data_IF_731268847911
#
_entry.id   IF_731268847911
#
_cell.length_a   1.000
_cell.length_b   1.000
_cell.length_c   1.000
_cell.angle_alpha   90.00
_cell.angle_beta   90.00
_cell.angle_gamma   90.00
#
_symmetry.space_group_name_H-M   'P 1'
#
loop_
_entity.id
_entity.type
_entity.pdbx_description
1 polymer ?
#
# COMPACT_ATOMS: atom_id res chain seq x y z
N UNK A 1 -14.89 -49.17 -17.22
CA UNK A 1 -13.86 -48.24 -16.55
C UNK A 1 -14.42 -47.29 -15.79
N UNK A 2 -14.54 -47.80 -14.26
CA UNK A 2 -15.32 -46.75 -13.86
C UNK A 2 -13.97 -46.22 -12.25
N UNK A 3 -14.36 -45.02 -12.34
CA UNK A 3 -14.01 -44.43 -10.64
C UNK A 3 -12.61 -44.19 -10.40
N UNK A 4 -11.50 -44.53 -10.62
CA UNK A 4 -10.67 -44.93 -10.27
C UNK A 4 -9.32 -43.76 -11.02
N UNK A 5 -9.99 -43.38 -12.37
CA UNK A 5 -9.31 -42.47 -13.13
C UNK A 5 -9.13 -40.91 -12.68
N UNK A 6 -9.73 -40.84 -11.58
CA UNK A 6 -10.18 -39.28 -11.08
C UNK A 6 -9.11 -39.32 -9.82
N UNK A 7 -8.27 -39.70 -9.51
CA UNK A 7 -6.95 -39.49 -8.62
C UNK A 7 -5.77 -39.60 -9.03
N UNK A 8 -4.94 -39.28 -10.51
CA UNK A 8 -3.70 -39.45 -10.68
C UNK A 8 -3.83 -38.42 -12.23
N UNK A 9 -4.28 -37.07 -11.61
CA UNK A 9 -4.25 -36.47 -12.69
C UNK A 9 -3.01 -34.81 -12.09
N UNK A 10 -1.94 -35.60 -12.31
CA UNK A 10 -0.63 -34.85 -11.44
C UNK A 10 -1.03 -33.10 -11.28
N UNK A 11 -1.29 -33.01 -13.09
CA UNK A 11 -1.86 -31.24 -13.01
C UNK A 11 -2.79 -30.50 -12.50
N UNK A 12 -3.62 -31.07 -11.57
CA UNK A 12 -4.81 -30.50 -10.50
C UNK A 12 -4.70 -29.81 -9.84
N UNK A 13 -4.43 -28.47 -9.61
CA UNK A 13 -4.70 -27.29 -8.92
C UNK A 13 -6.07 -27.06 -7.96
N UNK A 14 -6.61 -28.29 -7.43
CA UNK A 14 -7.32 -27.96 -6.72
C UNK A 14 -8.77 -27.90 -7.23
N UNK A 15 -9.73 -27.10 -7.61
CA UNK A 15 -10.77 -27.60 -8.28
C UNK A 15 -10.59 -27.61 -9.78
N UNK A 16 -9.87 -26.89 -10.55
CA UNK A 16 -9.54 -26.94 -12.00
C UNK A 16 -7.91 -27.79 -12.18
N UNK A 17 -7.70 -27.33 -13.31
CA UNK A 17 -6.34 -28.00 -14.06
C UNK A 17 -6.07 -26.81 -14.77
N UNK A 18 -4.49 -26.42 -14.23
CA UNK A 18 -4.45 -25.41 -15.38
C UNK A 18 -4.28 -25.47 -16.54
N UNK A 19 -4.22 -27.41 -17.58
CA UNK A 19 -4.73 -27.53 -18.39
C UNK A 19 -5.60 -27.22 -19.10
N UNK A 20 -6.97 -27.03 -18.36
CA UNK A 20 -8.31 -27.09 -18.98
C UNK A 20 -8.56 -26.17 -19.88
N UNK A 21 -9.58 -27.14 -21.03
CA UNK A 21 -10.28 -26.03 -22.13
C UNK A 21 -11.04 -24.79 -21.72
N UNK A 22 -11.86 -24.69 -20.70
CA UNK A 22 -12.65 -23.57 -19.91
C UNK A 22 -11.97 -22.24 -20.57
N UNK A 23 -12.56 -21.66 -20.76
CA UNK A 23 -12.19 -20.18 -21.59
C UNK A 23 -11.67 -19.25 -20.13
N UNK A 24 -12.10 -19.51 -18.85
CA UNK A 24 -12.23 -18.88 -17.93
C UNK A 24 -10.54 -18.79 -17.67
N UNK A 25 -9.83 -20.54 -17.76
CA UNK A 25 -8.50 -20.94 -17.01
C UNK A 25 -7.56 -20.39 -18.06
N UNK A 26 -8.08 -20.54 -19.44
CA UNK A 26 -7.86 -20.41 -20.60
C UNK A 26 -7.33 -18.54 -20.37
N UNK A 27 -8.02 -17.76 -19.89
CA UNK A 27 -7.75 -16.61 -19.63
C UNK A 27 -6.45 -16.35 -18.43
N UNK A 28 -7.09 -17.29 -17.39
CA UNK A 28 -6.23 -16.72 -16.18
C UNK A 28 -4.65 -17.08 -16.73
N UNK A 29 -4.23 -18.11 -17.41
CA UNK A 29 -2.85 -18.06 -18.39
C UNK A 29 -2.31 -17.24 -18.54
N UNK A 30 -3.46 -16.65 -19.83
CA UNK A 30 -2.84 -15.53 -20.54
C UNK A 30 -2.05 -14.46 -20.06
N UNK A 31 -3.03 -13.83 -18.82
CA UNK A 31 -2.63 -12.70 -17.95
C UNK A 31 -1.65 -13.20 -16.90
N UNK A 32 -1.01 -14.18 -16.57
CA UNK A 32 0.03 -14.70 -15.85
C UNK A 32 1.54 -13.87 -16.31
N UNK A 33 2.02 -12.98 -15.83
CA UNK A 33 3.21 -12.90 -16.36
C UNK A 33 4.53 -13.68 -16.05
N UNK A 34 5.47 -13.79 -17.13
CA UNK A 34 6.67 -14.95 -17.24
C UNK A 34 7.32 -15.04 -15.40
N UNK A 35 7.07 -14.55 -14.71
CA UNK A 35 7.73 -14.81 -13.11
C UNK A 35 6.72 -15.36 -11.90
N UNK A 36 5.05 -15.03 -12.63
CA UNK A 36 3.78 -15.46 -11.71
C UNK A 36 3.44 -16.88 -12.15
N UNK A 37 3.84 -17.47 -11.66
CA UNK A 37 2.86 -19.19 -11.40
C UNK A 37 1.90 -19.00 -10.65
N UNK A 38 0.80 -19.85 -11.07
CA UNK A 38 -0.69 -20.14 -10.82
C UNK A 38 -0.43 -21.27 -9.45
N UNK A 39 -0.47 -21.14 -8.35
CA UNK A 39 -0.61 -22.30 -7.42
C UNK A 39 -1.54 -22.78 -7.21
N UNK A 40 -3.05 -22.22 -7.23
CA UNK A 40 -4.25 -23.18 -6.93
C UNK A 40 -5.45 -22.62 -7.45
N UNK A 41 -6.28 -23.56 -7.75
CA UNK A 41 -7.71 -22.69 -8.25
C UNK A 41 -9.18 -23.42 -7.20
N UNK A 42 -9.90 -22.23 -6.95
CA UNK A 42 -11.21 -22.46 -6.71
C UNK A 42 -12.21 -21.62 -7.17
N UNK A 43 -13.52 -22.31 -6.60
CA UNK A 43 -14.52 -21.49 -7.53
C UNK A 43 -15.29 -20.96 -6.20
N UNK A 44 -15.90 -19.56 -6.31
CA UNK A 44 -16.66 -18.79 -4.74
C UNK A 44 -17.36 -17.99 -6.07
N UNK A 45 -18.48 -17.51 -4.84
CA UNK A 45 -19.32 -16.38 -5.05
C UNK A 45 -18.49 -15.29 -5.02
N UNK A 46 -18.33 -13.99 -5.56
CA UNK A 46 -17.15 -12.78 -5.29
C UNK A 46 -18.57 -11.78 -5.87
N UNK A 47 -18.99 -10.63 -4.82
CA UNK A 47 -19.85 -9.60 -5.71
C UNK A 47 -21.38 -10.16 -6.24
N UNK A 48 -21.87 -10.84 -5.46
CA UNK A 48 -22.96 -11.79 -5.94
C UNK A 48 -22.68 -12.52 -7.30
N UNK A 49 -21.65 -12.74 -7.97
CA UNK A 49 -21.35 -13.51 -8.99
C UNK A 49 -20.26 -14.99 -8.66
N UNK A 50 -20.81 -15.83 -9.59
CA UNK A 50 -19.41 -17.01 -9.65
C UNK A 50 -18.23 -16.56 -10.37
N UNK A 51 -17.47 -16.63 -9.62
CA UNK A 51 -15.99 -16.77 -10.80
C UNK A 51 -14.83 -18.04 -10.22
N UNK A 52 -14.33 -17.66 -11.00
CA UNK A 52 -13.24 -19.00 -11.16
C UNK A 52 -11.71 -17.93 -9.82
N UNK A 53 -11.23 -18.20 -9.22
CA UNK A 53 -10.23 -18.12 -8.43
C UNK A 53 -9.47 -18.65 -8.54
N UNK A 54 -7.87 -18.32 -8.96
CA UNK A 54 -6.77 -18.31 -8.83
C UNK A 54 -5.93 -17.70 -7.70
N UNK A 55 -5.17 -18.45 -6.97
CA UNK A 55 -4.09 -18.20 -6.10
C UNK A 55 -2.48 -17.97 -7.65
N UNK A 56 -2.24 -17.23 -7.31
CA UNK A 56 -0.56 -17.17 -7.79
C UNK A 56 0.49 -16.62 -6.32
N UNK A 57 1.27 -16.59 -7.06
CA UNK A 57 2.36 -16.39 -5.87
C UNK A 57 2.62 -14.63 -5.61
N UNK A 58 1.43 -14.25 -6.70
CA UNK A 58 1.61 -12.58 -6.58
C UNK A 58 0.41 -12.08 -6.14
N UNK A 59 -0.91 -12.50 -6.55
CA UNK A 59 -2.20 -11.86 -6.35
C UNK A 59 -3.03 -13.03 -6.17
N UNK A 60 -4.32 -12.44 -6.13
CA UNK A 60 -5.39 -13.35 -6.71
C UNK A 60 -5.86 -13.17 -8.01
N UNK A 61 -6.48 -13.93 -8.83
CA UNK A 61 -6.84 -13.52 -10.17
C UNK A 61 -8.42 -14.19 -10.33
N UNK A 62 -9.13 -13.14 -10.12
CA UNK A 62 -10.76 -13.99 -10.83
C UNK A 62 -11.33 -13.84 -11.64
N UNK A 63 -11.83 -14.71 -12.35
CA UNK A 63 -11.87 -15.04 -14.03
C UNK A 63 -13.55 -15.18 -13.96
N UNK A 64 -14.60 -14.35 -14.40
CA UNK A 64 -16.04 -14.80 -14.44
C UNK A 64 -16.37 -14.69 -16.13
N UNK A 65 -17.17 -15.51 -17.06
CA UNK A 65 -18.12 -15.26 -17.86
C UNK A 65 -19.66 -14.28 -17.85
N UNK A 66 -19.69 -13.38 -19.10
CA UNK A 66 -20.22 -12.17 -18.71
C UNK A 66 -21.61 -13.27 -19.58
N UNK A 67 -22.67 -12.65 -19.28
CA UNK A 67 -23.93 -12.97 -20.52
C UNK A 67 -23.57 -12.53 -22.06
N UNK A 68 -22.68 -11.74 -22.02
CA UNK A 68 -22.60 -11.08 -23.75
C UNK A 68 -21.06 -12.26 -23.98
N UNK A 69 -20.92 -13.35 -23.47
CA UNK A 69 -19.46 -13.90 -23.59
C UNK A 69 -18.38 -13.57 -23.39
N UNK A 70 -18.38 -11.65 -22.93
CA UNK A 70 -16.55 -11.48 -22.58
C UNK A 70 -16.80 -11.98 -21.36
N UNK A 71 -15.07 -11.62 -21.34
CA UNK A 71 -14.50 -12.49 -19.66
C UNK A 71 -14.32 -10.90 -18.97
N UNK A 72 -14.85 -10.86 -17.89
CA UNK A 72 -14.42 -10.54 -16.97
C UNK A 72 -13.48 -10.93 -15.60
N UNK A 73 -12.72 -9.76 -15.47
CA UNK A 73 -11.33 -10.49 -14.53
C UNK A 73 -11.42 -9.24 -13.25
N UNK A 74 -10.64 -9.58 -12.72
CA UNK A 74 -10.72 -8.71 -11.12
C UNK A 74 -9.23 -8.98 -10.55
N UNK A 75 -8.43 -8.74 -10.07
CA UNK A 75 -7.05 -8.90 -9.77
C UNK A 75 -6.87 -8.38 -8.44
N UNK A 76 -6.44 -9.08 -7.05
CA UNK A 76 -6.40 -8.55 -5.73
C UNK A 76 -4.87 -9.00 -5.51
N UNK A 77 -4.30 -7.93 -5.17
CA UNK A 77 -2.35 -8.31 -4.67
C UNK A 77 -2.77 -8.78 -3.11
N UNK A 78 -1.83 -9.80 -3.31
CA UNK A 78 -2.03 -10.61 -1.88
C UNK A 78 -0.66 -9.94 -0.72
N UNK A 79 -0.25 -8.73 -0.89
CA UNK A 79 0.30 -7.83 -0.08
C UNK A 79 -0.27 -6.66 0.46
N UNK A 80 -1.79 -6.67 -0.30
CA UNK A 80 -2.78 -5.89 -0.26
C UNK A 80 -4.00 -6.38 1.17
N UNK A 81 -3.57 -8.01 1.51
CA UNK A 81 -4.29 -8.58 2.65
C UNK A 81 -4.02 -8.24 3.89
N UNK A 82 -4.52 -7.30 5.20
CA UNK A 82 -4.08 -7.89 6.19
C UNK A 82 -4.63 -8.65 7.12
N UNK A 83 -5.59 -9.30 7.16
CA UNK A 83 -6.53 -9.93 7.86
C UNK A 83 -7.23 -11.22 6.88
N UNK A 84 -7.65 -12.50 7.44
CA UNK A 84 -8.55 -13.37 6.63
C UNK A 84 -9.28 -14.21 7.49
N UNK A 85 -10.56 -13.28 7.84
CA UNK A 85 -11.79 -14.46 8.43
C UNK A 85 -12.37 -15.31 7.51
N UNK A 86 -12.84 -16.67 8.33
CA UNK A 86 -13.11 -17.66 7.60
C UNK A 86 -14.43 -17.76 8.39
N UNK A 87 -15.43 -18.32 8.13
CA UNK A 87 -16.55 -18.84 8.31
C UNK A 87 -16.80 -20.43 8.04
N UNK A 88 -16.31 -21.23 8.45
CA UNK A 88 -17.11 -22.69 7.97
C UNK A 88 -18.04 -23.20 8.44
N UNK A 89 -18.84 -23.80 6.69
CA UNK A 89 -20.15 -24.46 7.41
C UNK A 89 -19.67 -26.18 6.69
N UNK A 90 -20.73 -26.47 6.88
CA UNK A 90 -20.39 -28.21 6.73
C UNK A 90 -19.89 -28.80 5.30
N UNK A 91 -20.24 -27.73 4.06
CA UNK A 91 -20.20 -28.14 3.27
C UNK A 91 -19.06 -26.92 2.38
N UNK A 92 -19.86 -25.91 2.92
CA UNK A 92 -19.78 -24.40 2.00
C UNK A 92 -19.09 -23.42 3.29
N UNK A 93 -18.29 -22.82 2.88
CA UNK A 93 -17.70 -22.29 3.56
C UNK A 93 -17.61 -20.18 3.33
N UNK A 94 -17.43 -19.50 4.16
CA UNK A 94 -17.35 -18.04 4.07
C UNK A 94 -15.77 -17.31 4.14
N UNK A 95 -15.53 -16.93 3.27
CA UNK A 95 -14.60 -16.14 3.47
C UNK A 95 -14.47 -14.74 3.74
N UNK A 96 -13.66 -14.28 4.45
CA UNK A 96 -13.86 -12.40 4.33
C UNK A 96 -12.13 -12.02 4.06
N UNK A 97 -11.63 -11.98 2.90
CA UNK A 97 -10.42 -10.90 2.63
C UNK A 97 -10.42 -9.20 2.89
N UNK A 98 -10.25 -8.95 4.64
CA UNK A 98 -9.69 -7.85 5.22
C UNK A 98 -8.69 -6.98 3.94
N UNK A 99 -8.98 -6.37 3.42
CA UNK A 99 -7.25 -5.28 2.82
C UNK A 99 -7.56 -4.14 3.16
N UNK A 100 -6.21 -2.83 2.67
CA UNK A 100 -6.50 -1.17 3.25
C UNK A 100 -7.21 -0.81 3.12
N UNK A 101 -8.20 -0.74 1.59
CA UNK A 101 -9.11 -0.46 1.05
C UNK A 101 -10.49 -1.01 1.10
N UNK A 102 -10.76 -2.07 1.24
CA UNK A 102 -11.80 -2.83 1.01
C UNK A 102 -11.69 -3.75 1.62
N UNK A 103 -12.77 -4.63 2.38
CA UNK A 103 -13.38 -6.26 2.32
C UNK A 103 -13.84 -6.61 1.11
N UNK A 104 -13.34 -8.08 0.94
CA UNK A 104 -13.84 -9.09 0.04
C UNK A 104 -14.53 -10.33 0.26
N UNK A 105 -15.64 -10.04 0.37
CA UNK A 105 -16.23 -11.38 0.55
C UNK A 105 -16.56 -12.34 -0.32
N UNK A 106 -15.98 -13.86 0.05
CA UNK A 106 -16.10 -15.34 -1.21
C UNK A 106 -17.15 -15.98 -0.37
N UNK A 107 -18.24 -15.73 -0.69
CA UNK A 107 -18.89 -17.04 -0.28
C UNK A 107 -18.67 -18.39 -1.23
N UNK A 108 -19.69 -19.44 -0.68
CA UNK A 108 -20.20 -20.76 -1.16
C UNK A 108 -18.79 -21.36 -1.76
N UNK A 109 -17.76 -21.53 -0.87
CA UNK A 109 -16.25 -22.04 -0.99
C UNK A 109 -16.66 -23.26 -0.61
N UNK A 110 -16.33 -24.08 -1.44
CA UNK A 110 -16.06 -25.60 -1.02
C UNK A 110 -14.57 -26.00 -0.39
N UNK A 111 -15.62 -26.84 0.84
CA UNK A 111 -14.39 -26.89 1.77
C UNK A 111 -13.13 -27.74 1.93
N UNK A 112 -13.30 -28.78 0.46
CA UNK A 112 -12.38 -29.35 -0.12
C UNK A 112 -11.36 -28.72 -0.16
N UNK A 113 -11.85 -27.76 -1.21
CA UNK A 113 -10.31 -27.03 -1.18
C UNK A 113 -9.75 -25.54 -0.76
N UNK A 114 -10.75 -25.34 0.55
CA UNK A 114 -10.11 -24.56 1.39
C UNK A 114 -9.23 -24.53 2.14
N UNK A 115 -9.02 -25.55 2.43
CA UNK A 115 -7.84 -25.71 3.34
C UNK A 115 -6.72 -24.90 3.18
N UNK A 116 -6.15 -26.13 1.52
CA UNK A 116 -4.85 -25.60 0.81
C UNK A 116 -4.94 -24.21 0.42
N UNK A 117 -6.23 -23.93 -0.36
CA UNK A 117 -6.34 -22.43 -0.90
C UNK A 117 -5.77 -21.50 0.55
N UNK A 118 -5.59 -21.48 1.83
CA UNK A 118 -5.71 -20.93 2.78
C UNK A 118 -4.69 -21.07 3.32
N UNK A 119 -3.69 -22.13 3.27
CA UNK A 119 -2.32 -22.59 3.57
C UNK A 119 -1.41 -21.54 2.47
N UNK A 120 -1.95 -21.83 0.86
CA UNK A 120 -1.21 -21.29 -0.22
C UNK A 120 -1.09 -19.73 -0.02
N UNK A 121 -2.41 -19.33 0.17
CA UNK A 121 -2.76 -17.85 0.43
C UNK A 121 -1.94 -17.23 1.64
N UNK A 122 -1.67 -17.66 2.90
CA UNK A 122 -0.80 -18.10 4.04
C UNK A 122 0.55 -17.66 4.11
N UNK A 123 1.15 -18.99 3.32
CA UNK A 123 2.53 -18.88 2.78
C UNK A 123 3.43 -17.75 1.75
N UNK A 124 2.07 -17.30 1.03
CA UNK A 124 2.30 -15.87 0.10
C UNK A 124 2.17 -14.85 0.46
N UNK A 125 1.49 -14.77 1.77
CA UNK A 125 1.48 -13.27 2.55
C UNK A 125 2.71 -13.08 3.67
N UNK A 126 3.36 -14.42 3.93
CA UNK A 126 4.48 -14.92 5.20
C UNK A 126 5.45 -14.80 4.40
N UNK A 127 5.63 -15.50 3.49
CA UNK A 127 7.01 -15.90 2.48
C UNK A 127 7.56 -14.25 1.63
N UNK A 128 6.91 -13.41 1.61
CA UNK A 128 7.02 -11.97 1.09
C UNK A 128 7.58 -10.84 2.32
N UNK A 129 8.42 -10.39 1.65
CA UNK A 129 9.47 -9.57 2.98
C UNK A 129 8.60 -8.61 3.43
N UNK A 130 8.28 -8.11 4.51
CA UNK A 130 7.44 -7.58 5.14
C UNK A 130 8.66 -5.59 5.19
N UNK A 131 9.29 -5.70 4.05
CA UNK A 131 10.15 -4.51 4.03
C UNK A 131 8.93 -3.37 3.08
N UNK A 132 8.48 -4.59 1.68
CA UNK A 132 7.21 -3.40 1.12
C UNK A 132 6.15 -2.77 2.07
N UNK A 133 5.63 -3.82 3.03
CA UNK A 133 4.21 -3.50 4.10
C UNK A 133 5.16 -2.13 5.17
N UNK A 134 6.16 -2.67 5.98
CA UNK A 134 6.88 -1.36 6.52
C UNK A 134 6.83 -0.09 5.97
N UNK A 135 7.83 -0.21 4.46
CA UNK A 135 7.91 1.04 3.59
C UNK A 135 6.23 1.67 3.50
N UNK A 136 5.60 1.42 3.13
CA UNK A 136 4.31 1.36 3.02
C UNK A 136 3.85 2.02 4.23
N UNK A 137 3.26 1.31 5.39
CA UNK A 137 3.29 1.80 6.98
C UNK A 137 3.92 3.22 6.99
N UNK A 138 5.16 3.01 6.79
CA UNK A 138 6.08 4.11 7.39
C UNK A 138 5.31 5.53 6.62
N UNK A 139 5.08 5.27 5.21
CA UNK A 139 4.70 6.24 3.89
C UNK A 139 3.42 6.71 4.57
N UNK A 140 2.50 5.82 5.05
CA UNK A 140 0.62 6.08 5.18
C UNK A 140 0.81 6.78 6.52
N UNK A 141 1.86 6.17 7.57
CA UNK A 141 2.31 7.32 8.87
C UNK A 141 2.53 8.60 8.59
N UNK A 142 3.21 8.77 7.74
CA UNK A 142 4.57 10.35 7.36
C UNK A 142 3.37 11.26 6.85
N UNK A 143 2.59 10.67 5.67
CA UNK A 143 1.23 11.20 5.36
C UNK A 143 0.15 11.80 6.15
N UNK A 144 -0.37 10.46 6.68
CA UNK A 144 -1.31 11.26 7.90
C UNK A 144 -0.85 12.37 8.91
N UNK A 145 0.17 12.14 9.37
CA UNK A 145 1.06 13.18 10.45
C UNK A 145 1.59 14.25 9.58
N UNK A 146 1.62 14.58 8.34
CA UNK A 146 1.54 15.36 7.60
C UNK A 146 0.03 16.38 7.20
N UNK A 147 -0.54 15.91 7.23
CA UNK A 147 -1.91 16.38 7.03
C UNK A 147 -2.63 16.92 8.38
N UNK A 148 -2.10 16.23 9.41
CA UNK A 148 -2.48 16.31 10.83
C UNK A 148 -1.64 18.15 11.45
N UNK A 149 -0.50 18.04 11.06
CA UNK A 149 0.34 19.32 10.85
C UNK A 149 -0.46 20.18 9.83
N UNK A 150 -0.67 20.29 8.72
CA UNK A 150 -1.82 21.11 8.11
C UNK A 150 -2.88 21.36 8.76
N UNK A 151 -3.76 20.86 9.43
CA UNK A 151 -4.65 20.54 9.82
C UNK A 151 -4.72 21.42 11.39
N UNK A 152 -3.67 21.48 11.94
CA UNK A 152 -3.56 22.24 13.08
C UNK A 152 -2.45 23.72 12.97
N UNK A 153 -1.70 23.54 11.64
CA UNK A 153 -1.51 25.18 11.43
C UNK A 153 -0.27 25.07 12.14
N UNK A 154 0.62 23.45 12.39
CA UNK A 154 1.94 23.71 13.15
C UNK A 154 2.73 24.02 12.34
N UNK A 155 3.88 24.72 12.19
CA UNK A 155 4.90 25.16 11.29
C UNK A 155 6.23 23.69 11.22
N UNK A 156 6.42 23.01 10.32
CA UNK A 156 7.61 22.17 10.22
C UNK A 156 7.97 22.48 9.07
N UNK A 157 9.50 21.65 8.87
CA UNK A 157 10.55 22.28 7.84
C UNK A 157 10.13 21.77 6.90
N UNK A 158 10.04 22.22 5.62
CA UNK A 158 9.65 21.55 4.34
C UNK A 158 10.69 20.46 3.32
N UNK A 159 11.72 20.22 4.17
CA UNK A 159 12.81 19.15 3.75
C UNK A 159 12.50 17.84 4.52
N UNK A 160 12.56 17.90 5.68
CA UNK A 160 12.07 16.44 6.68
C UNK A 160 10.87 16.21 7.56
N UNK A 161 10.06 17.30 7.18
CA UNK A 161 8.65 17.41 8.31
C UNK A 161 8.71 17.41 9.75
N UNK A 162 10.22 18.31 10.42
CA UNK A 162 10.07 18.05 11.70
C UNK A 162 9.94 19.20 11.99
N UNK A 163 9.17 19.50 13.05
CA UNK A 163 8.18 20.83 14.25
C UNK A 163 9.47 21.36 14.85
N UNK A 164 10.96 20.80 15.06
CA UNK A 164 12.05 21.50 15.47
C UNK A 164 12.48 22.33 14.94
N UNK A 165 11.72 23.37 14.80
CA UNK A 165 12.42 24.85 14.20
C UNK A 165 13.33 25.70 15.53
N UNK A 166 14.35 26.46 15.24
CA UNK A 166 14.82 27.34 15.79
C UNK A 166 14.68 28.75 14.69
N UNK A 167 14.34 29.84 14.87
CA UNK A 167 14.52 31.54 14.30
C UNK A 167 15.67 31.90 14.30
N UNK A 168 16.85 32.31 13.81
CA UNK A 168 17.81 32.70 13.79
C UNK A 168 18.01 34.07 13.24
N UNK A 169 18.16 35.13 13.79
CA UNK A 169 18.25 36.70 13.74
C UNK A 169 19.56 36.91 13.14
N UNK A 170 19.57 37.47 12.31
CA UNK A 170 20.84 37.90 11.50
C UNK A 170 21.91 38.75 12.66
N UNK A 171 22.87 38.74 12.32
CA UNK A 171 24.26 39.33 13.67
C UNK A 171 23.88 40.56 12.94
N UNK A 172 23.85 41.19 14.21
CA UNK A 172 24.31 42.97 14.11
C UNK A 172 25.16 43.59 12.93
N UNK A 173 24.66 44.66 12.37
CA UNK A 173 25.61 44.73 10.99
C UNK A 173 26.44 45.89 11.36
N UNK A 174 27.68 45.73 11.88
CA UNK A 174 28.97 46.64 11.78
C UNK A 174 28.82 47.80 10.84
N UNK A 175 29.18 47.41 9.35
CA UNK A 175 29.20 48.28 8.55
C UNK A 175 28.20 49.55 8.68
N UNK A 176 26.24 49.26 8.91
CA UNK A 176 25.61 49.89 9.08
C UNK A 176 25.26 51.06 9.85
N UNK A 177 25.69 50.02 11.26
CA UNK A 177 26.62 50.80 12.60
C UNK A 177 27.05 51.90 12.31
N UNK A 178 28.27 51.87 11.55
CA UNK A 178 29.05 52.92 11.50
C UNK A 178 28.27 53.62 10.17
N UNK A 179 28.19 53.31 8.99
CA UNK A 179 27.17 54.21 8.90
C UNK A 179 26.08 55.29 9.31
N UNK A 180 25.23 54.70 9.99
CA UNK A 180 24.37 55.01 10.91
C UNK A 180 25.00 56.33 12.16
N UNK A 181 25.95 56.07 12.42
CA UNK A 181 26.97 56.63 13.63
C UNK A 181 27.64 57.91 12.73
N UNK A 182 28.31 57.61 11.79
CA UNK A 182 28.58 58.53 10.54
C UNK A 182 27.25 60.33 10.24
N UNK A 183 26.61 59.49 9.75
CA UNK A 183 25.53 60.03 9.29
C UNK A 183 24.73 60.94 10.50
N UNK A 184 24.05 59.97 11.92
CA UNK A 184 23.23 60.50 12.74
C UNK A 184 23.95 60.18 14.32
N UNK A 185 25.49 60.33 14.56
CA UNK A 185 25.77 60.07 15.45
C UNK A 185 25.69 58.57 16.33
N UNK A 186 25.89 59.05 17.66
CA UNK A 186 25.73 57.33 18.35
C UNK A 186 24.29 57.07 18.12
N UNK A 187 22.84 57.69 18.08
CA UNK A 187 21.92 56.85 17.76
C UNK A 187 21.38 56.24 16.62
N UNK A 188 22.44 57.44 15.65
CA UNK A 188 22.24 56.64 14.41
C UNK A 188 23.02 55.32 14.42
N UNK A 189 24.30 54.90 15.05
CA UNK A 189 25.07 53.72 14.84
C UNK A 189 24.08 52.61 15.80
N UNK A 190 23.29 52.91 16.43
CA UNK A 190 22.37 51.96 17.59
C UNK A 190 21.41 51.49 16.54
N UNK A 191 20.78 52.76 15.84
CA UNK A 191 19.79 52.30 14.72
C UNK A 191 20.26 51.85 13.80
N UNK A 192 20.96 52.04 12.98
CA UNK A 192 21.82 51.17 11.98
C UNK A 192 21.86 50.30 12.34
N UNK A 193 22.46 49.83 13.22
CA UNK A 193 22.91 48.53 13.93
C UNK A 193 22.05 47.47 13.36
N UNK A 194 20.78 48.36 14.39
CA UNK A 194 19.52 47.13 14.84
C UNK A 194 18.35 47.27 13.29
N UNK A 195 18.79 47.86 12.11
CA UNK A 195 17.02 48.14 11.40
C UNK A 195 17.59 46.93 10.78
N UNK A 196 16.07 46.40 10.89
CA UNK A 196 16.21 45.11 10.69
C UNK A 196 16.30 44.39 9.35
N UNK A 197 17.01 43.11 9.57
CA UNK A 197 16.99 42.04 8.47
C UNK A 197 16.45 40.73 8.76
N UNK A 198 15.42 40.76 7.88
CA UNK A 198 14.52 39.94 8.15
C UNK A 198 15.54 38.55 8.27
N UNK A 199 15.08 37.51 9.73
CA UNK A 199 15.50 36.30 10.08
C UNK A 199 15.42 34.71 9.58
N UNK A 200 15.92 34.21 9.65
CA UNK A 200 15.78 32.94 8.71
C UNK A 200 15.41 31.89 10.15
N UNK A 201 14.36 30.37 9.75
CA UNK A 201 14.56 29.46 10.23
C UNK A 201 15.02 28.47 9.79
N UNK A 202 15.60 27.33 11.31
CA UNK A 202 16.75 26.77 10.79
C UNK A 202 15.57 25.23 11.45
N UNK A 203 15.68 24.37 10.80
CA UNK A 203 15.01 23.16 10.88
C UNK A 203 16.58 22.40 12.07
N UNK A 204 15.99 22.33 12.98
CA UNK A 204 17.36 21.62 13.78
C UNK A 204 17.49 19.84 13.88
N UNK A 205 16.29 19.35 13.37
CA UNK A 205 16.59 17.96 12.86
C UNK A 205 17.44 18.18 11.35
N UNK A 206 17.68 18.13 10.20
CA UNK A 206 17.96 18.39 9.22
C UNK A 206 18.84 19.33 8.21
N UNK A 207 19.27 20.99 9.47
CA UNK A 207 19.66 21.99 9.00
C UNK A 207 19.26 22.78 8.41
N UNK A 208 17.71 22.38 7.19
CA UNK A 208 17.69 23.61 6.42
C UNK A 208 17.25 24.87 6.68
N UNK A 209 17.31 26.03 6.14
CA UNK A 209 16.93 27.45 6.43
C UNK A 209 16.60 27.64 5.70
N UNK A 210 15.12 28.46 5.88
CA UNK A 210 14.51 29.30 5.03
C UNK A 210 14.18 30.83 5.74
N UNK A 211 13.86 31.52 4.58
CA UNK A 211 13.05 33.22 5.17
C UNK A 211 11.85 33.09 5.56
N UNK A 212 11.39 33.56 6.54
CA UNK A 212 10.33 34.30 6.32
C UNK A 212 9.37 35.15 5.98
#
# INVERSE_FOLDING_TARGET
MGFLDSLNNKNKLGKYSLESDKVEIIKIKEVLKEQEECLWFISSSVFNRIWIVSVTNMRLILVRKKLNKELEIKSFFIDEINEIDVQKGSLLSKLVLKMNNANIEFSNVENLYLDKFLELLNTQINTRPKELSKRQAEKQYEKERLEQLKRDKIPYCPKCHSTSLTYQNKKLSIGRAVTGGVLLGGVGAVVGGLSSKKGYVKCLNCGHKWKL
#
